data_IF_352636713449
#
_entry.id   IF_352636713449
#
_cell.length_a   1.000
_cell.length_b   1.000
_cell.length_c   1.000
_cell.angle_alpha   90.00
_cell.angle_beta   90.00
_cell.angle_gamma   90.00
#
_symmetry.space_group_name_H-M   'P 1'
#
loop_
_entity.id
_entity.type
_entity.pdbx_description
1 polymer ?
#
# COMPACT_ATOMS: atom_id res chain seq x y z
N UNK A 1 -12.52 -11.11 -13.01
CA UNK A 1 -12.06 -12.25 -11.63
C UNK A 1 -12.16 -10.94 -10.35
N UNK A 2 -13.26 -11.88 -9.35
CA UNK A 2 -12.95 -10.48 -8.06
C UNK A 2 -11.97 -10.86 -7.34
N UNK A 3 -10.90 -9.69 -6.97
CA UNK A 3 -9.85 -9.70 -6.39
C UNK A 3 -10.77 -9.60 -4.93
N UNK A 4 -10.77 -10.45 -3.62
CA UNK A 4 -11.19 -10.33 -2.49
C UNK A 4 -9.92 -9.25 -1.81
N UNK A 5 -10.08 -8.21 -0.93
CA UNK A 5 -9.13 -7.75 -0.54
C UNK A 5 -8.92 -8.44 1.17
N UNK A 6 -7.68 -9.16 1.25
CA UNK A 6 -7.30 -9.58 2.43
C UNK A 6 -7.01 -9.13 3.80
N UNK A 7 -7.14 -7.12 3.36
CA UNK A 7 -7.17 -6.08 4.52
C UNK A 7 -8.20 -5.63 4.43
N UNK A 8 -9.54 -5.39 5.28
CA UNK A 8 -10.03 -4.10 4.80
C UNK A 8 -10.00 -3.81 6.32
N UNK A 9 -9.48 -2.23 6.62
CA UNK A 9 -9.40 -1.67 7.62
C UNK A 9 -10.60 -0.51 7.45
N UNK A 10 -11.25 -0.48 8.43
CA UNK A 10 -12.29 0.68 8.75
C UNK A 10 -12.11 1.40 10.13
N UNK A 11 -12.20 2.54 9.77
CA UNK A 11 -12.30 3.94 11.27
C UNK A 11 -13.12 4.15 11.43
N UNK A 12 -13.96 4.18 12.99
CA UNK A 12 -15.61 4.07 12.69
C UNK A 12 -15.52 5.16 13.97
N UNK A 13 -16.48 6.00 13.95
CA UNK A 13 -16.79 7.27 14.95
C UNK A 13 -18.25 6.71 15.89
N UNK A 14 -18.56 7.40 16.76
CA UNK A 14 -19.30 6.98 17.51
C UNK A 14 -20.93 6.82 17.10
N UNK A 15 -21.43 5.73 17.50
CA UNK A 15 -22.44 5.61 16.38
C UNK A 15 -22.87 4.68 15.26
N UNK A 16 -21.39 3.92 15.30
CA UNK A 16 -21.01 2.87 14.62
C UNK A 16 -20.75 3.34 12.79
N UNK A 17 -21.02 5.05 12.89
CA UNK A 17 -20.46 5.40 11.57
C UNK A 17 -18.79 5.76 10.92
N UNK A 18 -18.94 4.28 9.75
CA UNK A 18 -18.02 4.42 8.78
C UNK A 18 -17.24 5.79 8.26
N UNK A 19 -15.79 6.55 8.95
CA UNK A 19 -14.82 7.82 8.50
C UNK A 19 -14.36 7.69 7.57
N UNK A 20 -13.67 6.46 7.32
CA UNK A 20 -12.83 6.07 6.55
C UNK A 20 -12.34 4.57 6.30
N UNK A 21 -11.90 3.85 5.49
CA UNK A 21 -11.61 2.92 5.25
C UNK A 21 -10.30 3.09 4.00
N UNK A 22 -9.38 1.66 4.42
CA UNK A 22 -8.41 1.32 4.01
C UNK A 22 -8.19 -0.25 3.34
N UNK A 23 -7.95 -0.65 2.26
CA UNK A 23 -7.95 -1.76 1.59
C UNK A 23 -6.52 -2.12 1.11
N UNK A 24 -6.05 -3.45 1.54
CA UNK A 24 -4.96 -3.89 0.39
C UNK A 24 -5.19 -5.28 0.47
N UNK A 25 -4.29 -5.67 -0.72
CA UNK A 25 -4.21 -6.89 -1.38
C UNK A 25 -2.87 -7.97 -1.25
N UNK A 26 -2.74 -8.83 -0.93
CA UNK A 26 -1.88 -9.82 -0.71
C UNK A 26 -1.35 -10.06 -2.56
N UNK A 27 -0.67 -10.05 -2.97
CA UNK A 27 0.28 -10.81 -4.36
C UNK A 27 1.68 -11.08 -4.28
N UNK A 28 1.49 -12.33 -5.17
CA UNK A 28 2.71 -12.93 -5.62
C UNK A 28 3.07 -13.22 -6.94
N UNK A 29 4.25 -12.70 -7.24
CA UNK A 29 4.57 -12.48 -8.65
C UNK A 29 6.15 -12.77 -8.35
N UNK A 30 6.23 -13.84 -9.60
CA UNK A 30 7.87 -14.03 -9.41
C UNK A 30 8.39 -14.90 -8.19
N UNK A 31 8.07 -15.19 -7.23
CA UNK A 31 8.87 -15.52 -5.91
C UNK A 31 8.38 -14.53 -5.07
N UNK A 32 8.29 -13.31 -4.68
CA UNK A 32 8.46 -12.42 -4.04
C UNK A 32 6.80 -11.97 -3.84
N UNK A 33 6.15 -12.16 -2.82
CA UNK A 33 5.00 -11.88 -1.69
C UNK A 33 5.04 -10.18 -1.56
N UNK A 34 3.98 -9.60 -2.26
CA UNK A 34 3.88 -8.18 -1.59
C UNK A 34 2.77 -8.08 -1.22
N UNK A 35 2.07 -6.62 -0.82
CA UNK A 35 1.02 -6.47 0.16
C UNK A 35 0.73 -4.71 -0.88
N UNK A 36 0.12 -4.76 -1.41
CA UNK A 36 -0.51 -3.61 -2.58
C UNK A 36 -1.87 -2.65 -1.82
N UNK A 37 -1.72 -1.87 -1.20
CA UNK A 37 -2.74 -1.08 -0.37
C UNK A 37 -3.17 -0.45 -1.93
N UNK A 38 -4.35 -0.84 -2.12
CA UNK A 38 -5.36 -0.65 -3.37
C UNK A 38 -5.94 0.28 -3.44
N UNK A 39 -6.86 0.85 -1.92
CA UNK A 39 -7.65 2.04 -1.71
C UNK A 39 -7.19 2.51 -0.85
N UNK A 40 -7.36 3.70 -0.45
CA UNK A 40 -7.64 4.27 0.66
C UNK A 40 -8.42 5.40 1.09
N UNK A 41 -10.03 5.44 1.24
CA UNK A 41 -10.43 6.82 1.49
C UNK A 41 -10.61 7.77 2.74
N UNK A 42 -9.81 8.16 3.02
CA UNK A 42 -9.78 8.95 4.34
C UNK A 42 -8.87 10.68 3.96
N UNK A 43 -9.92 11.48 4.74
CA UNK A 43 -9.41 13.11 4.60
C UNK A 43 -7.99 13.44 5.83
N UNK A 44 -8.13 12.32 6.60
CA UNK A 44 -6.89 12.64 7.82
C UNK A 44 -5.51 12.02 7.31
N UNK A 45 -4.48 12.69 7.35
CA UNK A 45 -3.02 12.15 7.78
C UNK A 45 -3.14 10.97 8.50
N UNK A 46 -3.50 11.55 9.30
CA UNK A 46 -3.22 10.63 10.91
C UNK A 46 -4.05 9.38 10.81
N UNK A 47 -4.96 9.03 10.20
CA UNK A 47 -5.34 8.07 10.05
C UNK A 47 -5.16 7.42 8.65
N UNK A 48 -4.61 8.03 7.44
CA UNK A 48 -4.00 7.55 6.72
C UNK A 48 -2.57 6.74 6.95
N UNK A 49 -2.06 7.34 7.78
CA UNK A 49 -0.59 6.76 8.88
C UNK A 49 -1.10 5.46 9.47
N UNK A 50 -2.02 5.35 10.43
CA UNK A 50 -2.78 4.26 11.44
C UNK A 50 -2.96 3.16 10.08
N UNK A 51 -3.70 3.52 9.01
CA UNK A 51 -4.02 2.25 8.07
C UNK A 51 -3.08 1.67 7.81
N UNK A 52 -1.41 2.95 7.66
CA UNK A 52 -0.68 1.92 6.71
C UNK A 52 0.32 1.19 7.59
N UNK A 53 0.15 1.77 8.73
CA UNK A 53 1.10 0.87 10.14
C UNK A 53 0.34 -0.22 10.21
N UNK A 54 -0.88 -0.34 10.36
CA UNK A 54 -1.82 -1.70 10.92
C UNK A 54 -1.61 -2.62 9.27
N UNK A 55 -1.85 -2.24 8.17
CA UNK A 55 -1.18 -2.78 7.11
C UNK A 55 0.05 -3.51 7.20
N UNK A 56 1.23 -3.07 7.41
CA UNK A 56 2.66 -2.92 7.59
C UNK A 56 2.97 -4.53 8.66
N UNK A 57 2.56 -3.74 9.71
CA UNK A 57 2.66 -4.74 10.76
C UNK A 57 2.06 -5.91 10.04
N UNK A 58 0.39 -6.36 10.08
CA UNK A 58 0.39 -7.71 9.48
C UNK A 58 0.70 -8.17 8.57
N UNK A 59 0.91 -6.90 7.41
CA UNK A 59 2.20 -7.87 6.25
C UNK A 59 3.81 -8.70 6.54
N UNK A 60 4.44 -7.76 7.53
CA UNK A 60 5.68 -8.39 7.88
C UNK A 60 5.43 -9.37 8.53
N UNK A 61 4.34 -9.58 10.37
CA UNK A 61 4.65 -9.86 11.20
C UNK A 61 3.59 -11.50 11.20
N UNK A 62 2.38 -11.28 10.33
CA UNK A 62 1.88 -12.22 10.14
C UNK A 62 1.83 -13.18 9.10
N UNK A 63 2.07 -12.23 7.44
CA UNK A 63 1.51 -12.41 6.40
C UNK A 63 3.20 -13.19 6.23
N UNK A 64 4.18 -12.76 6.60
CA UNK A 64 5.34 -12.43 6.08
C UNK A 64 5.50 -12.32 4.60
N UNK A 65 5.07 -11.26 3.73
CA UNK A 65 5.57 -10.36 3.23
C UNK A 65 6.79 -9.34 2.69
N UNK A 66 7.20 -9.34 1.75
CA UNK A 66 8.68 -8.59 1.23
C UNK A 66 8.46 -7.59 1.61
N UNK A 67 7.70 -6.69 1.12
CA UNK A 67 7.36 -5.35 0.26
C UNK A 67 6.24 -4.79 0.49
N UNK A 68 5.53 -3.27 1.10
CA UNK A 68 4.34 -3.13 0.55
C UNK A 68 4.17 -2.24 -0.30
N UNK A 69 3.33 -2.12 -1.18
CA UNK A 69 3.42 -1.32 -2.86
C UNK A 69 2.10 -0.09 -2.34
N UNK A 70 2.10 0.97 -2.58
CA UNK A 70 1.42 1.82 -3.12
C UNK A 70 1.05 2.46 -4.45
N UNK A 71 0.07 2.37 -5.12
CA UNK A 71 -0.10 3.06 -6.77
C UNK A 71 -0.65 4.49 -6.50
N UNK A 72 -0.27 5.65 -6.72
CA UNK A 72 -0.69 7.01 -6.97
C UNK A 72 -0.94 7.28 -8.19
N UNK A 73 -1.89 7.69 -8.64
CA UNK A 73 -2.43 8.53 -9.95
C UNK A 73 -1.16 9.35 -10.30
N UNK A 74 -0.67 9.45 -11.24
CA UNK A 74 0.88 10.15 -11.90
C UNK A 74 0.61 11.78 -11.34
N UNK A 75 -1.01 12.38 -11.23
CA UNK A 75 -1.01 13.90 -10.96
C UNK A 75 -1.65 13.77 -9.22
N UNK A 76 -1.16 12.67 -8.62
CA UNK A 76 -1.07 13.02 -7.20
C UNK A 76 0.17 14.09 -6.87
N UNK A 77 0.09 14.77 -6.03
CA UNK A 77 0.78 16.19 -5.16
C UNK A 77 1.81 15.70 -4.73
N UNK A 78 2.92 16.14 -5.04
CA UNK A 78 4.13 16.26 -4.53
C UNK A 78 4.30 15.95 -2.84
N UNK A 79 3.21 16.56 -2.10
CA UNK A 79 3.08 16.65 -0.83
C UNK A 79 2.73 14.68 -0.23
N UNK A 80 1.82 14.61 -0.97
CA UNK A 80 0.95 13.24 -0.83
C UNK A 80 3.11 11.93 -0.65
N UNK A 81 3.61 12.36 -2.26
CA UNK A 81 5.15 11.71 -2.58
C UNK A 81 5.98 11.58 -1.02
N UNK A 82 5.71 12.97 -0.78
CA UNK A 82 7.07 13.41 0.01
C UNK A 82 6.48 12.74 1.87
N UNK A 83 5.38 12.97 1.91
CA UNK A 83 4.97 12.17 3.13
C UNK A 83 4.88 10.79 3.19
N UNK A 84 4.51 9.83 2.00
CA UNK A 84 5.05 8.49 2.22
C UNK A 84 6.09 8.63 2.05
N UNK A 85 7.24 9.27 1.59
CA UNK A 85 9.05 9.03 1.69
C UNK A 85 9.28 9.20 2.90
N UNK A 86 8.27 9.84 3.49
CA UNK A 86 8.91 9.70 5.71
C UNK A 86 8.40 8.89 5.92
N UNK A 87 7.27 8.24 5.66
CA UNK A 87 7.07 6.48 6.20
C UNK A 87 7.71 5.32 5.53
N UNK A 88 9.39 6.04 4.98
CA UNK A 88 9.88 4.72 4.45
C UNK A 88 9.54 4.14 3.07
N UNK A 89 8.75 4.80 2.33
CA UNK A 89 8.48 4.19 0.90
C UNK A 89 9.40 4.82 -0.14
N UNK A 90 10.01 4.32 -0.74
CA UNK A 90 11.30 4.61 -1.99
C UNK A 90 10.13 4.85 -3.06
N UNK A 91 10.21 5.66 -4.15
CA UNK A 91 9.82 5.78 -5.58
C UNK A 91 10.67 5.13 -6.35
N UNK A 92 9.92 3.78 -6.95
CA UNK A 92 10.37 2.45 -8.44
C UNK A 92 10.23 2.57 -9.33
N UNK A 93 9.24 3.82 -9.69
CA UNK A 93 8.80 4.01 -11.09
C UNK A 93 7.33 4.30 -11.56
N UNK A 94 6.88 4.43 -12.49
CA UNK A 94 5.32 4.49 -12.97
C UNK A 94 5.46 3.32 -14.01
N UNK A 95 3.75 3.10 -13.67
CA UNK A 95 2.98 2.01 -14.11
C UNK A 95 2.29 2.27 -15.00
N UNK A 96 1.83 1.73 -15.93
CA UNK A 96 -0.03 1.68 -16.55
C UNK A 96 -0.96 1.11 -16.60
N UNK A 97 -2.00 1.08 -16.14
CA UNK A 97 -2.93 0.29 -15.61
C UNK A 97 -4.36 0.77 -16.38
N UNK A 98 -5.37 -0.50 -16.73
CA UNK A 98 -6.65 -0.17 -17.65
C UNK A 98 -6.18 -0.71 -18.60
N UNK A 99 -7.53 -0.59 -19.89
CA UNK A 99 -7.59 -1.18 -21.26
C UNK A 99 -7.03 0.08 -22.32
N UNK A 100 -6.42 -0.86 -23.46
CA UNK A 100 -5.86 0.26 -24.60
C UNK A 100 -6.71 1.55 -25.08
N UNK A 101 -6.89 3.04 -24.83
CA UNK A 101 -7.51 3.64 -24.77
C UNK A 101 -8.12 4.32 -23.33
N UNK A 102 -8.22 3.83 -22.40
CA UNK A 102 -8.10 4.12 -20.89
C UNK A 102 -7.29 3.94 -20.02
N UNK A 103 -6.04 4.16 -20.78
CA UNK A 103 -4.93 3.64 -19.81
C UNK A 103 -4.19 4.84 -18.89
N UNK A 104 -4.58 4.43 -17.77
CA UNK A 104 -3.97 5.72 -16.09
C UNK A 104 -2.86 5.49 -15.89
N UNK A 105 -2.06 6.42 -15.50
CA UNK A 105 -0.37 6.49 -15.15
C UNK A 105 -1.07 6.50 -13.79
N UNK A 106 0.14 5.56 -12.72
CA UNK A 106 0.39 5.92 -11.53
C UNK A 106 1.68 5.89 -11.21
N UNK A 107 2.44 6.58 -10.25
CA UNK A 107 3.61 6.37 -9.25
C UNK A 107 3.60 5.55 -8.56
N UNK A 108 4.46 4.32 -8.97
CA UNK A 108 4.69 3.36 -7.82
C UNK A 108 5.56 3.19 -6.45
N UNK A 109 5.42 3.20 -5.07
CA UNK A 109 5.78 3.57 -4.38
C UNK A 109 5.81 2.58 -3.59
N UNK A 110 7.28 2.01 -2.71
CA UNK A 110 7.39 0.68 -2.19
C UNK A 110 8.30 0.80 -0.78
N UNK A 111 7.72 -0.10 0.14
CA UNK A 111 8.45 -0.46 1.31
C UNK A 111 9.05 -1.34 1.72
N UNK A 112 9.78 -1.57 1.87
CA UNK A 112 10.94 -2.96 2.06
C UNK A 112 10.40 -3.45 3.79
N UNK A 113 10.20 -4.68 4.08
CA UNK A 113 9.79 -4.84 5.18
C UNK A 113 10.69 -6.31 5.64
N UNK A 114 10.69 -6.48 6.70
CA UNK A 114 11.59 -6.78 7.69
C UNK A 114 12.34 -8.31 7.32
N UNK A 115 11.27 -8.76 6.46
CA UNK A 115 11.23 -10.34 5.97
C UNK A 115 12.69 -10.18 4.76
N UNK A 116 13.07 -8.93 3.99
CA UNK A 116 13.62 -8.98 2.75
C UNK A 116 15.36 -8.49 3.95
N UNK A 117 15.28 -8.26 4.86
CA UNK A 117 16.29 -7.84 5.55
C UNK A 117 17.27 -8.98 6.08
N UNK A 118 16.85 -10.15 6.25
CA UNK A 118 17.06 -11.21 6.08
C UNK A 118 18.11 -11.67 5.26
N UNK A 119 17.19 -11.63 3.68
CA UNK A 119 18.25 -12.21 3.10
C UNK A 119 19.18 -11.76 2.12
N UNK A 120 19.54 -10.38 2.43
CA UNK A 120 20.59 -9.26 1.94
C UNK A 120 21.56 -9.23 3.04
N UNK A 121 21.47 -10.20 4.08
CA UNK A 121 22.79 -9.98 5.02
C UNK A 121 23.53 -11.95 5.25
N UNK A 122 22.81 -12.09 4.02
CA UNK A 122 23.32 -13.81 3.91
C UNK A 122 24.08 -13.79 2.67
N UNK A 123 24.12 -12.84 1.57
CA UNK A 123 24.67 -12.76 0.00
C UNK A 123 26.00 -12.40 0.55
#
# INVERSE_FOLDING_TARGET
>A
MAMFSEYILVAVSPGNRIKAYSTAVIQRNNNQKHCEITETNCQSIDLVEAFIKIIEEKADKIDKVDHLEIWLLSTASEHTVNYLAQLGFTYEGKKLDGEVGSMTSHKVLKKDLSGNRIAAAQS
#
